data_IF_014108781007
#
_entry.id   IF_014108781007
#
_cell.length_a   1.000
_cell.length_b   1.000
_cell.length_c   1.000
_cell.angle_alpha   90.00
_cell.angle_beta   90.00
_cell.angle_gamma   90.00
#
_symmetry.space_group_name_H-M   'P 1'
#
loop_
_entity.id
_entity.type
_entity.pdbx_description
1 polymer ?
#
# COMPACT_ATOMS: atom_id res chain seq x y z
N UNK A 1 5.53 6.81 18.94
CA UNK A 1 6.35 6.31 18.26
C UNK A 1 5.56 6.04 17.04
N UNK A 2 5.98 6.11 16.05
CA UNK A 2 4.92 5.81 14.37
C UNK A 2 4.83 4.21 14.03
N UNK A 3 4.16 3.33 13.90
CA UNK A 3 4.16 2.45 13.57
C UNK A 3 3.89 1.91 11.67
N UNK A 4 4.81 1.38 11.31
CA UNK A 4 4.60 1.85 9.89
C UNK A 4 3.96 0.11 9.34
N UNK A 5 3.23 0.09 8.62
CA UNK A 5 2.63 -1.04 7.99
C UNK A 5 3.47 -1.19 6.44
N UNK A 6 3.92 -2.52 5.98
CA UNK A 6 4.19 -2.41 4.39
C UNK A 6 3.30 -3.60 3.69
N UNK A 7 2.74 -2.90 2.80
CA UNK A 7 2.09 -4.16 1.92
C UNK A 7 2.69 -4.07 0.37
N UNK A 8 3.45 -4.87 0.44
CA UNK A 8 3.95 -5.49 -0.70
C UNK A 8 3.43 -6.91 -1.67
N UNK A 9 2.72 -7.06 -2.66
CA UNK A 9 2.60 -8.07 -3.16
C UNK A 9 3.89 -8.70 -3.35
N UNK A 10 3.78 -10.10 -3.28
CA UNK A 10 5.58 -10.53 -4.03
C UNK A 10 5.42 -10.94 -4.97
N UNK A 11 6.38 -9.82 -6.15
CA UNK A 11 5.97 -10.29 -7.50
C UNK A 11 7.69 -9.89 -8.01
N UNK A 12 8.59 -11.37 -8.28
CA UNK A 12 10.04 -10.84 -8.84
C UNK A 12 10.18 -9.59 -9.52
N UNK A 13 9.15 -8.77 -9.49
CA UNK A 13 9.30 -7.67 -11.07
C UNK A 13 9.54 -6.62 -10.23
N UNK A 14 9.08 -6.76 -9.23
CA UNK A 14 9.18 -5.63 -8.15
C UNK A 14 9.86 -5.66 -6.55
N UNK A 15 10.42 -6.47 -6.67
CA UNK A 15 11.28 -6.62 -5.37
C UNK A 15 12.86 -5.85 -5.36
N UNK A 16 13.50 -5.30 -6.15
CA UNK A 16 14.02 -4.34 -6.08
C UNK A 16 13.60 -3.32 -5.34
N UNK A 17 12.06 -2.99 -5.03
CA UNK A 17 11.41 -2.01 -4.09
C UNK A 17 11.97 -2.28 -2.40
N UNK A 18 12.17 -3.66 -2.47
CA UNK A 18 12.81 -4.18 -0.68
C UNK A 18 13.30 -3.27 -0.16
N UNK A 19 14.78 -2.48 -1.13
CA UNK A 19 15.36 -1.83 0.31
C UNK A 19 14.89 -0.93 0.82
N UNK A 20 13.68 -0.36 0.83
CA UNK A 20 13.00 0.79 0.78
C UNK A 20 12.54 0.63 2.29
N UNK A 21 11.73 -0.87 2.96
CA UNK A 21 11.64 -1.13 4.00
C UNK A 21 12.27 -2.08 4.61
N UNK A 22 13.51 -3.13 3.67
CA UNK A 22 14.11 -4.27 4.80
C UNK A 22 14.63 -3.78 5.80
N UNK A 23 14.59 -4.34 6.91
CA UNK A 23 15.50 -4.63 7.77
C UNK A 23 15.28 -3.21 9.04
N UNK A 24 14.08 -2.77 8.61
CA UNK A 24 13.78 -1.39 9.66
C UNK A 24 12.60 -2.13 10.50
N UNK A 25 12.48 -3.12 11.04
CA UNK A 25 11.67 -3.62 11.75
C UNK A 25 10.04 -2.97 11.52
N UNK A 26 9.52 -3.12 10.15
CA UNK A 26 8.20 -2.46 9.94
C UNK A 26 7.27 -3.73 9.97
N UNK A 27 6.00 -3.90 10.06
CA UNK A 27 4.97 -5.19 10.04
C UNK A 27 5.01 -4.74 8.14
N UNK A 28 5.07 -6.26 7.62
CA UNK A 28 5.52 -6.30 6.43
C UNK A 28 4.15 -7.44 5.76
N UNK A 29 3.30 -7.33 4.91
CA UNK A 29 2.73 -7.98 4.36
C UNK A 29 2.73 -8.09 2.76
N UNK A 30 2.92 -9.59 2.46
CA UNK A 30 3.53 -9.96 0.77
C UNK A 30 2.67 -10.63 0.58
N UNK A 31 1.92 -11.61 1.63
CA UNK A 31 1.14 -12.23 1.08
C UNK A 31 -0.11 -12.59 1.16
N UNK A 32 -1.11 -13.63 1.67
CA UNK A 32 -2.69 -13.33 2.01
C UNK A 32 -3.18 -12.07 2.47
N UNK A 33 -3.87 -11.67 1.15
CA UNK A 33 -4.25 -10.31 1.07
C UNK A 33 -6.28 -9.93 0.95
N UNK A 34 -6.08 -10.73 2.43
CA UNK A 34 -8.04 -10.75 2.62
C UNK A 34 -7.94 -9.45 3.54
N UNK A 35 -9.13 -8.86 2.71
CA UNK A 35 -9.43 -7.26 2.46
C UNK A 35 -9.72 -7.05 4.06
N UNK A 36 -10.42 -8.17 5.24
CA UNK A 36 -10.91 -7.58 6.26
C UNK A 36 -9.82 -7.72 7.41
N UNK A 37 -8.93 -8.71 7.15
CA UNK A 37 -7.60 -8.86 7.68
C UNK A 37 -6.46 -7.35 7.80
N UNK A 38 -6.82 -7.18 6.47
CA UNK A 38 -5.66 -5.99 5.71
C UNK A 38 -6.26 -4.61 6.27
N UNK A 39 -7.41 -4.76 5.90
CA UNK A 39 -8.18 -3.20 7.07
C UNK A 39 -7.87 -3.10 8.30
N UNK A 40 -7.59 -4.27 9.43
CA UNK A 40 -7.88 -4.43 10.53
C UNK A 40 -6.14 -4.00 10.81
N UNK A 41 -5.25 -4.63 9.80
CA UNK A 41 -3.69 -3.97 10.06
C UNK A 41 -3.94 -2.82 9.75
N UNK A 42 -4.01 -1.74 8.91
CA UNK A 42 -4.02 -0.97 8.47
C UNK A 42 -4.17 0.35 9.57
N UNK A 43 -5.77 -0.10 10.19
CA UNK A 43 -6.53 0.13 11.41
C UNK A 43 -5.43 0.46 12.83
N UNK A 44 -4.27 -0.19 13.15
CA UNK A 44 -3.39 -0.54 13.47
C UNK A 44 -2.23 -0.24 13.51
N UNK A 45 -1.80 0.47 12.54
CA UNK A 45 -0.83 1.20 11.87
C UNK A 45 -0.93 3.05 11.74
N UNK A 46 0.09 3.91 11.76
CA UNK A 46 0.15 5.30 11.52
C UNK A 46 0.78 5.36 10.37
N UNK A 47 1.14 4.27 9.92
CA UNK A 47 1.83 4.80 8.12
C UNK A 47 1.19 3.60 7.14
N UNK A 48 1.20 3.72 6.03
CA UNK A 48 1.47 2.64 5.50
C UNK A 48 1.88 3.02 3.97
N UNK A 49 3.06 1.62 3.67
CA UNK A 49 4.21 2.12 2.60
C UNK A 49 3.41 0.51 1.90
N UNK A 50 2.82 1.28 0.45
CA UNK A 50 2.68 0.25 -0.77
C UNK A 50 3.00 0.01 -1.86
N UNK A 51 3.21 -0.82 -2.34
CA UNK A 51 4.20 -1.05 -3.29
C UNK A 51 4.14 -1.87 -4.13
N UNK A 52 4.23 -1.97 -5.26
CA UNK A 52 4.21 -3.06 -6.43
C UNK A 52 3.31 -2.39 -7.95
N UNK A 53 2.85 -3.29 -8.34
CA UNK A 53 1.96 -2.91 -9.44
C UNK A 53 0.76 -2.58 -8.88
N UNK A 54 0.38 -1.69 -10.44
CA UNK A 54 -1.37 -1.41 -10.17
C UNK A 54 -1.54 -0.32 -11.09
N UNK A 55 -3.17 0.37 -10.42
CA UNK A 55 -3.65 1.19 -11.94
C UNK A 55 -3.89 2.23 -11.22
N UNK A 56 -5.23 2.72 -12.04
CA UNK A 56 -5.76 3.72 -11.49
C UNK A 56 -6.92 3.77 -10.09
N UNK A 57 -7.28 2.36 -10.26
CA UNK A 57 -8.14 2.38 -9.10
C UNK A 57 -7.72 1.54 -7.64
N UNK A 58 -6.28 1.16 -7.39
CA UNK A 58 -5.43 0.69 -6.58
C UNK A 58 -4.05 -0.27 -6.96
N UNK A 59 -3.64 -0.58 -5.61
CA UNK A 59 -2.82 -1.56 -5.89
C UNK A 59 -3.03 -3.07 -6.31
N UNK A 60 -2.55 -3.83 -7.31
CA UNK A 60 -2.73 -4.61 -7.99
C UNK A 60 -2.02 -6.39 -6.94
N UNK A 61 -2.24 -7.55 -7.01
CA UNK A 61 -1.28 -8.62 -7.05
C UNK A 61 -1.92 -9.13 -8.32
N UNK A 62 -1.20 -9.49 -9.33
CA UNK A 62 -1.34 -9.83 -10.43
C UNK A 62 -2.53 -9.10 -10.95
N UNK A 63 -3.97 -10.10 -10.98
CA UNK A 63 -4.95 -9.03 -12.03
C UNK A 63 -5.58 -8.80 -10.62
N UNK A 64 -5.53 -9.18 -8.90
CA UNK A 64 -6.36 -9.31 -8.05
C UNK A 64 -6.40 -7.96 -7.15
N UNK A 65 -7.10 -7.09 -7.08
CA UNK A 65 -6.88 -6.08 -6.00
C UNK A 65 -6.36 -6.44 -4.78
N UNK A 66 -5.64 -5.57 -4.57
CA UNK A 66 -5.26 -5.61 -2.97
C UNK A 66 -5.39 -4.18 -2.27
N UNK A 67 -5.40 -3.31 -2.41
CA UNK A 67 -6.06 -2.44 -2.16
C UNK A 67 -7.17 -1.24 -3.12
N UNK A 68 -8.01 -1.18 -3.06
CA UNK A 68 -9.15 -0.34 -3.93
C UNK A 68 -10.05 0.61 -2.93
N UNK A 69 -10.77 0.84 -3.70
CA UNK A 69 -11.38 2.50 -2.88
C UNK A 69 -12.20 2.06 -1.93
N UNK A 70 -12.62 0.71 -1.30
CA UNK A 70 -12.83 0.12 0.03
C UNK A 70 -12.12 0.84 1.14
N UNK A 71 -10.88 0.87 0.82
CA UNK A 71 -9.92 1.53 1.58
C UNK A 71 -9.70 2.72 2.31
N UNK A 72 -10.08 3.58 0.97
CA UNK A 72 -10.10 4.68 1.14
C UNK A 72 -10.35 6.19 2.49
N UNK A 73 -11.54 5.26 3.26
CA UNK A 73 -11.62 5.74 4.28
C UNK A 73 -10.27 5.91 5.63
N UNK A 74 -9.87 4.59 5.47
CA UNK A 74 -9.05 4.57 6.70
C UNK A 74 -7.58 4.74 6.06
N UNK A 75 -7.10 4.97 4.82
CA UNK A 75 -6.06 5.13 4.40
C UNK A 75 -6.34 6.83 4.71
N UNK A 76 -7.27 7.67 4.62
CA UNK A 76 -7.20 8.96 4.76
C UNK A 76 -6.66 9.28 5.76
N UNK A 77 -6.74 8.85 6.83
CA UNK A 77 -6.25 8.87 8.34
C UNK A 77 -4.64 8.65 8.54
N UNK A 78 -4.10 8.13 7.98
CA UNK A 78 -2.75 7.76 7.87
C UNK A 78 -1.54 8.42 6.71
N UNK A 79 -0.26 8.43 7.28
CA UNK A 79 1.13 8.84 6.22
C UNK A 79 0.71 7.81 5.33
N UNK A 80 1.25 8.23 4.06
CA UNK A 80 0.85 7.21 2.91
C UNK A 80 2.13 7.38 1.85
N UNK A 81 2.52 6.35 1.52
CA UNK A 81 3.57 6.24 0.33
C UNK A 81 2.83 5.25 -0.56
N UNK A 82 2.66 5.54 -1.91
CA UNK A 82 2.30 4.75 -2.98
C UNK A 82 3.37 4.52 -4.07
N UNK A 83 3.86 3.11 -4.05
CA UNK A 83 4.66 3.52 -5.46
C UNK A 83 4.18 2.37 -6.38
N UNK A 84 3.11 2.65 -7.21
CA UNK A 84 3.16 1.75 -8.61
C UNK A 84 2.27 2.57 -9.68
N UNK A 85 2.41 1.81 -10.66
CA UNK A 85 1.61 2.72 -11.77
C UNK A 85 0.56 3.17 -11.66
N UNK A 86 0.18 4.51 -12.01
CA UNK A 86 -0.48 5.25 -11.68
C UNK A 86 -1.25 5.91 -10.33
N UNK A 87 -0.82 5.34 -9.49
CA UNK A 87 -0.75 5.83 -7.83
C UNK A 87 -1.24 7.16 -7.68
N UNK A 88 -0.25 8.49 -8.73
CA UNK A 88 -1.06 9.26 -8.74
C UNK A 88 -2.77 9.39 -8.89
N UNK A 89 -3.25 8.90 -9.95
CA UNK A 89 -4.43 8.76 -10.20
C UNK A 89 -5.57 8.22 -8.96
N UNK A 90 -5.10 7.25 -8.11
CA UNK A 90 -5.80 7.02 -7.40
C UNK A 90 -5.55 7.72 -5.72
N UNK A 91 -4.23 8.85 -5.49
CA UNK A 91 -4.22 9.16 -4.63
C UNK A 91 -5.39 10.50 -4.67
N UNK A 92 -5.06 11.31 -5.97
CA UNK A 92 -5.77 12.67 -6.42
C UNK A 92 -7.60 12.08 -7.01
N UNK A 93 -8.32 10.89 -6.85
CA UNK A 93 -9.52 10.52 -7.04
C UNK A 93 -10.06 10.80 -5.76
N UNK A 94 -9.26 9.81 -4.93
CA UNK A 94 -9.69 10.00 -3.44
C UNK A 94 -9.57 11.05 -2.31
N UNK A 95 -8.60 11.88 -2.93
CA UNK A 95 -8.24 12.87 -2.15
C UNK A 95 -7.36 12.65 -0.83
N UNK A 96 -6.43 11.22 -1.36
CA UNK A 96 -5.21 10.81 -0.29
C UNK A 96 -3.94 11.59 -0.89
N UNK A 97 -3.04 11.72 0.50
CA UNK A 97 -2.15 12.54 0.40
C UNK A 97 -0.77 11.63 1.32
N UNK A 98 0.56 12.38 0.62
CA UNK A 98 1.62 11.74 1.17
C UNK A 98 2.56 11.08 -0.03
N UNK A 99 3.15 10.72 -0.31
CA UNK A 99 4.43 10.16 -1.49
C UNK A 99 3.57 8.90 -2.52
N UNK A 100 3.74 9.76 -3.72
CA UNK A 100 3.28 8.75 -4.28
C UNK A 100 4.25 8.55 -5.94
N UNK A 101 4.12 7.64 -6.67
CA UNK A 101 4.43 7.84 -8.18
C UNK A 101 3.46 8.31 -8.84
N UNK A 102 3.70 8.28 -10.20
CA UNK A 102 2.94 8.55 -11.45
C UNK A 102 1.88 7.49 -12.31
#
# INVERSE_FOLDING_TARGET
MKKTLVIHPTDPTTDFLKPIYEGRGFTEVTTDFQSDQLKERIQNHDRVIMLGHGYHHGLLHYIKPVIDESFVSLLKQKELVGIWCFAKSFFDAHGLTGFHTD
#
